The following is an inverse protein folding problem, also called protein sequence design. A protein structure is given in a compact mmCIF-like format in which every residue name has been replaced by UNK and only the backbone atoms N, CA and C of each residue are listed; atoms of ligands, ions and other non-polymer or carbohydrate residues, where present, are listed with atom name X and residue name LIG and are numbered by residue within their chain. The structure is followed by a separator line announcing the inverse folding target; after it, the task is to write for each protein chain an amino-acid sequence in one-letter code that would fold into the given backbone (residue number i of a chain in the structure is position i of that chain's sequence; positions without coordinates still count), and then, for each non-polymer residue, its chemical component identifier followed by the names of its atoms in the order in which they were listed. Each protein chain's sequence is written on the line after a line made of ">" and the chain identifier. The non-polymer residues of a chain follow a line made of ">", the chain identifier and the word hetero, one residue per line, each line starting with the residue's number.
data_IF_339993355730
#
_entry.id   IF_339993355730
#
_cell.length_a   1.000
_cell.length_b   1.000
_cell.length_c   1.000
_cell.angle_alpha   90.00
_cell.angle_beta   90.00
_cell.angle_gamma   90.00
#
_symmetry.space_group_name_H-M   'P 1'
#
loop_
_entity.id
_entity.type
_entity.pdbx_description
1 polymer ?
#
# COMPACT_ATOMS: atom_id res chain seq x y z
N UNK A 1 -14.59 -34.40 7.33
CA UNK A 1 -14.08 -33.41 6.43
C UNK A 1 -13.31 -32.55 7.46
N UNK A 2 -12.58 -32.41 5.88
CA UNK A 2 -11.49 -31.44 6.34
C UNK A 2 -12.36 -30.01 6.05
N UNK A 3 -11.84 -28.79 6.62
CA UNK A 3 -12.24 -27.64 6.96
C UNK A 3 -11.96 -27.15 5.66
N UNK A 4 -13.07 -26.76 4.93
CA UNK A 4 -12.61 -25.68 3.39
C UNK A 4 -11.57 -24.40 3.80
N UNK A 5 -10.38 -24.36 3.35
CA UNK A 5 -9.97 -22.88 3.40
C UNK A 5 -10.26 -22.19 2.90
N UNK A 6 -10.05 -20.72 3.25
CA UNK A 6 -10.51 -19.53 2.75
C UNK A 6 -9.15 -19.12 2.13
N UNK A 7 -9.77 -18.03 0.83
CA UNK A 7 -8.79 -17.15 0.27
C UNK A 7 -8.18 -16.20 1.16
N UNK A 8 -7.38 -15.79 1.45
CA UNK A 8 -7.06 -14.71 2.17
C UNK A 8 -6.42 -13.26 1.73
N UNK A 9 -6.26 -11.99 2.24
CA UNK A 9 -5.91 -11.00 1.48
C UNK A 9 -4.31 -11.38 1.72
N UNK A 10 -3.59 -10.89 0.59
CA UNK A 10 -1.68 -10.77 0.92
C UNK A 10 -1.01 -9.39 0.44
N UNK A 11 -1.11 -8.58 1.01
CA UNK A 11 -0.61 -7.38 1.30
C UNK A 11 1.11 -7.09 0.19
N UNK A 12 0.88 -6.41 -0.43
CA UNK A 12 2.32 -5.23 -0.96
C UNK A 12 3.07 -4.17 -0.89
N UNK A 13 3.83 -3.99 -0.74
CA UNK A 13 4.87 -3.06 -0.73
C UNK A 13 5.76 -3.03 -2.11
N UNK A 14 5.07 -2.62 -3.42
CA UNK A 14 5.92 -1.83 -4.81
C UNK A 14 7.06 -0.80 -4.66
N UNK A 15 7.80 -0.57 -4.23
CA UNK A 15 9.22 -0.03 -4.70
C UNK A 15 9.87 0.76 -5.99
N UNK A 16 9.99 1.78 -6.06
CA UNK A 16 10.64 2.31 -7.26
C UNK A 16 11.44 3.59 -6.80
N UNK A 17 12.70 3.77 -7.23
CA UNK A 17 13.58 5.11 -6.67
C UNK A 17 13.44 4.87 -5.29
N UNK A 18 13.49 3.94 -4.01
CA UNK A 18 13.10 3.92 -3.28
C UNK A 18 12.10 4.38 -2.04
N UNK A 19 11.22 4.46 -3.41
CA UNK A 19 10.42 5.25 -2.38
C UNK A 19 9.06 4.17 -2.85
N UNK A 20 7.66 3.61 -1.79
CA UNK A 20 6.40 3.32 -1.58
C UNK A 20 5.89 3.77 -3.06
N UNK A 21 5.36 2.98 -3.92
CA UNK A 21 5.06 3.33 -5.25
C UNK A 21 4.13 2.35 -5.70
N UNK A 22 2.72 2.63 -6.15
CA UNK A 22 2.32 1.90 -7.12
C UNK A 22 1.91 2.18 -8.44
N UNK A 23 2.03 0.84 -9.32
CA UNK A 23 2.03 1.69 -10.74
C UNK A 23 1.01 0.99 -11.09
N UNK A 24 1.01 1.26 -12.86
CA UNK A 24 0.01 0.48 -13.52
C UNK A 24 0.86 -0.24 -13.79
N UNK A 25 0.38 -1.77 -14.23
CA UNK A 25 0.86 -2.72 -15.18
C UNK A 25 0.83 -1.94 -16.89
N UNK A 26 2.17 -2.83 -17.28
CA UNK A 26 2.50 -2.07 -19.10
C UNK A 26 3.21 -0.98 -18.60
N UNK A 27 3.08 -0.09 -17.90
CA UNK A 27 3.35 1.51 -17.99
C UNK A 27 5.06 2.02 -17.93
N UNK A 28 5.41 1.21 -17.19
CA UNK A 28 7.08 0.78 -16.86
C UNK A 28 7.42 1.14 -18.32
N UNK A 29 8.33 2.03 -18.72
CA UNK A 29 9.30 2.05 -19.76
C UNK A 29 10.52 2.51 -19.41
N UNK A 30 11.81 2.07 -19.98
CA UNK A 30 13.14 2.85 -19.97
C UNK A 30 13.78 3.78 -20.94
N UNK A 31 12.52 3.63 -22.19
CA UNK A 31 13.09 4.09 -23.51
C UNK A 31 12.08 5.07 -23.18
N UNK A 32 10.69 5.31 -22.40
CA UNK A 32 9.94 6.10 -22.49
C UNK A 32 9.44 6.32 -20.73
N UNK A 33 10.39 7.31 -19.87
CA UNK A 33 10.11 7.33 -18.13
C UNK A 33 8.87 8.32 -18.61
N UNK A 34 8.45 9.17 -19.23
CA UNK A 34 7.04 9.96 -19.02
C UNK A 34 5.77 9.25 -19.63
N UNK A 35 5.86 7.69 -19.76
CA UNK A 35 4.83 7.25 -20.07
C UNK A 35 4.80 6.57 -18.93
N UNK A 36 4.96 6.59 -17.83
CA UNK A 36 5.01 6.08 -16.48
C UNK A 36 3.57 6.45 -15.54
N UNK A 37 2.67 5.11 -15.64
CA UNK A 37 1.52 5.86 -14.42
C UNK A 37 1.18 5.61 -13.21
N UNK A 38 1.97 6.31 -12.50
CA UNK A 38 1.73 6.12 -11.27
C UNK A 38 0.14 6.20 -10.14
N UNK A 39 -0.27 5.50 -9.66
CA UNK A 39 -1.20 5.61 -9.13
C UNK A 39 -1.47 6.34 -7.77
N UNK A 40 -0.24 5.78 -6.90
CA UNK A 40 0.05 5.86 -5.31
C UNK A 40 1.65 6.49 -5.63
N UNK A 41 2.44 7.35 -5.21
CA UNK A 41 4.20 7.45 -4.51
C UNK A 41 3.65 8.13 -3.15
N UNK A 42 4.12 7.56 -2.66
CA UNK A 42 4.62 8.01 -1.02
C UNK A 42 5.51 9.45 -1.28
N UNK A 43 5.88 10.16 -0.81
CA UNK A 43 6.19 11.60 -1.13
C UNK A 43 6.99 11.56 0.22
N UNK A 44 8.08 11.05 0.80
CA UNK A 44 8.59 11.40 1.57
C UNK A 44 9.49 13.19 1.53
N UNK A 45 8.54 14.11 2.30
CA UNK A 45 8.76 15.32 2.59
C UNK A 45 9.80 15.18 3.58
N UNK A 46 10.86 15.05 3.63
CA UNK A 46 11.96 15.28 4.98
C UNK A 46 12.11 16.65 4.96
N UNK A 47 10.76 17.05 5.97
CA UNK A 47 11.01 18.16 6.74
C UNK A 47 9.69 18.86 6.76
N UNK A 48 9.71 18.70 8.47
CA UNK A 48 7.92 19.44 9.21
C UNK A 48 7.17 18.72 8.86
N UNK A 49 6.60 18.08 9.91
CA UNK A 49 5.33 17.86 10.37
C UNK A 49 4.09 17.93 9.77
N UNK A 50 3.82 17.56 8.55
CA UNK A 50 2.57 18.34 8.10
C UNK A 50 2.12 17.31 6.89
N UNK A 51 2.05 16.59 6.78
CA UNK A 51 1.35 15.01 5.81
C UNK A 51 1.41 13.88 6.59
N UNK A 52 0.25 13.41 6.83
CA UNK A 52 0.00 12.03 7.38
C UNK A 52 -0.20 11.14 6.56
N UNK A 53 0.34 11.12 5.81
CA UNK A 53 0.02 9.91 4.76
C UNK A 53 1.67 10.02 3.70
N UNK A 54 2.46 9.98 3.98
CA UNK A 54 3.74 9.34 3.63
C UNK A 54 4.20 8.11 4.22
N UNK A 55 4.44 7.33 4.29
CA UNK A 55 4.69 6.05 5.32
C UNK A 55 5.49 5.40 4.57
N UNK A 56 6.78 5.38 4.77
CA UNK A 56 8.50 4.31 4.55
C UNK A 56 7.68 2.92 4.47
N UNK A 57 8.70 2.53 4.31
CA UNK A 57 8.61 0.73 3.77
C UNK A 57 8.39 0.11 4.97
N UNK A 58 9.73 0.65 5.99
CA UNK A 58 8.99 -0.24 7.39
C UNK A 58 7.86 0.24 7.68
N UNK A 59 7.18 1.12 7.79
CA UNK A 59 5.74 1.79 8.47
C UNK A 59 4.50 0.86 7.93
N UNK A 60 4.55 0.44 6.58
CA UNK A 60 3.76 -0.76 5.92
C UNK A 60 4.07 -2.22 6.67
N UNK A 61 5.28 -2.35 6.65
CA UNK A 61 5.45 -3.35 6.90
C UNK A 61 5.43 -3.85 8.53
N UNK A 62 5.55 -2.70 9.45
CA UNK A 62 4.94 -2.92 10.82
C UNK A 62 3.60 -2.59 10.84
N UNK A 63 3.09 -2.50 9.95
CA UNK A 63 1.04 -2.13 9.79
C UNK A 63 0.63 -3.93 9.30
N UNK A 64 1.39 -4.54 8.45
CA UNK A 64 1.35 -5.75 8.29
C UNK A 64 1.12 -6.60 9.47
N UNK A 65 2.35 -6.49 10.33
CA UNK A 65 2.70 -7.04 11.48
C UNK A 65 1.54 -6.91 12.76
N UNK A 66 1.46 -5.81 12.86
CA UNK A 66 0.45 -5.35 13.91
C UNK A 66 -0.66 -6.33 13.62
N UNK A 67 -1.27 -6.16 12.22
CA UNK A 67 -2.76 -7.16 11.91
C UNK A 67 -1.87 -8.43 11.15
N UNK A 68 -1.28 -8.85 11.86
CA UNK A 68 -1.14 -10.79 11.70
C UNK A 68 -0.98 -10.75 9.90
N UNK A 69 -0.97 -10.15 8.93
CA UNK A 69 -1.15 -9.89 7.50
C UNK A 69 -0.05 -10.96 6.70
N UNK A 70 0.04 -11.96 6.89
CA UNK A 70 1.37 -13.05 6.50
C UNK A 70 1.53 -13.63 4.80
N UNK A 71 2.45 -13.71 4.64
CA UNK A 71 2.57 -13.96 3.08
C UNK A 71 2.86 -12.78 1.99
N UNK A 72 2.92 -11.32 2.78
CA UNK A 72 2.73 -10.21 1.98
C UNK A 72 4.44 -10.22 0.98
N UNK A 73 4.32 -9.72 -0.09
CA UNK A 73 5.54 -9.19 -0.60
C UNK A 73 6.25 -7.61 -1.34
N UNK A 74 6.96 -7.73 -0.79
CA UNK A 74 8.00 -6.52 -1.11
C UNK A 74 9.00 -6.68 -2.69
N UNK A 75 8.00 -5.60 -3.80
CA UNK A 75 8.24 -5.52 -4.58
C UNK A 75 9.64 -4.84 -5.43
N UNK A 76 10.60 -4.92 -5.82
CA UNK A 76 11.77 -4.28 -6.28
C UNK A 76 11.06 -3.74 -7.68
N UNK A 77 10.61 -2.31 -8.12
CA UNK A 77 10.63 -2.16 -10.02
C UNK A 77 12.16 -1.43 -9.62
N UNK A 78 12.66 -1.76 -10.74
CA UNK A 78 13.58 -1.18 -11.42
C UNK A 78 15.17 -1.28 -9.82
N UNK A 79 16.00 -0.14 -10.76
CA UNK A 79 17.01 -0.22 -9.57
C UNK A 79 16.92 0.86 -8.44
N UNK A 80 18.40 0.85 -7.13
CA UNK A 80 17.86 1.51 -6.32
C UNK A 80 16.70 1.47 -5.10
N UNK A 81 16.23 0.11 -5.20
CA UNK A 81 15.25 -0.18 -4.36
C UNK A 81 16.00 -1.02 -3.06
N UNK A 82 17.01 -1.14 -2.94
CA UNK A 82 17.77 -2.49 -2.09
C UNK A 82 17.69 -2.45 -0.86
N UNK A 83 17.64 -0.79 -0.66
CA UNK A 83 17.84 -0.21 0.97
C UNK A 83 16.68 -0.09 1.86
N UNK A 84 15.61 0.59 0.43
CA UNK A 84 14.12 0.41 1.14
C UNK A 84 13.36 -1.29 1.54
N UNK A 85 13.74 -1.92 0.68
CA UNK A 85 13.15 -3.36 0.80
C UNK A 85 14.25 -3.82 2.26
N UNK A 86 15.52 -3.64 2.19
CA UNK A 86 15.50 -4.46 4.06
C UNK A 86 15.42 -3.15 4.46
N UNK A 87 15.29 -1.98 4.39
CA UNK A 87 14.40 -1.38 5.24
C UNK A 87 13.21 -2.20 6.02
N UNK A 88 11.88 -2.52 4.68
CA UNK A 88 10.75 -3.20 5.22
C UNK A 88 10.87 -4.92 5.63
N UNK A 89 12.45 -5.58 4.74
CA UNK A 89 11.87 -6.70 5.52
C UNK A 89 12.59 -7.00 7.16
N UNK A 90 13.92 -5.80 7.72
CA UNK A 90 14.23 -5.61 8.88
C UNK A 90 12.93 -5.25 9.77
N UNK A 91 11.59 -4.34 9.37
CA UNK A 91 11.07 -4.35 10.46
C UNK A 91 10.11 -5.52 10.68
N UNK A 92 9.75 -6.43 9.89
CA UNK A 92 9.22 -7.42 10.06
C UNK A 92 10.19 -9.05 9.44
N UNK A 93 11.63 -9.63 10.31
CA UNK A 93 12.00 -10.57 9.82
C UNK A 93 11.39 -11.90 9.82
N UNK A 94 11.35 -12.55 8.64
CA UNK A 94 10.43 -13.80 7.97
C UNK A 94 8.88 -13.40 7.87
N UNK A 95 8.51 -11.93 7.89
CA UNK A 95 7.25 -11.97 7.36
C UNK A 95 6.53 -11.31 6.28
N UNK A 96 7.62 -10.89 5.51
CA UNK A 96 8.22 -10.64 4.11
C UNK A 96 8.64 -11.27 2.70
N UNK A 97 7.85 -11.44 1.95
CA UNK A 97 8.72 -11.89 0.66
C UNK A 97 9.36 -10.94 0.02
N UNK A 98 10.49 -11.09 -0.79
CA UNK A 98 10.89 -10.16 -1.81
C UNK A 98 11.09 -10.84 -3.03
N UNK A 99 10.85 -9.55 -4.11
CA UNK A 99 11.11 -10.01 -5.35
C UNK A 99 11.81 -8.65 -6.40
N UNK A 100 12.22 -8.94 -7.62
CA UNK A 100 12.81 -7.70 -8.19
C UNK A 100 14.16 -8.16 -8.01
N UNK A 101 14.34 -8.51 -9.64
CA UNK A 101 16.26 -8.62 -9.99
C UNK A 101 16.85 -9.79 -9.04
N UNK A 102 16.11 -10.98 -8.61
CA UNK A 102 16.53 -12.01 -7.87
C UNK A 102 17.00 -13.31 -8.79
N UNK A 103 18.37 -13.46 -8.06
CA UNK A 103 18.86 -14.67 -8.97
C UNK A 103 19.67 -15.39 -7.94
N UNK A 104 20.26 -16.63 -8.59
CA UNK A 104 20.94 -17.43 -7.46
C UNK A 104 22.36 -17.07 -7.01
N UNK A 105 22.73 -15.81 -7.53
CA UNK A 105 23.52 -15.49 -6.62
C UNK A 105 23.60 -14.72 -5.38
N UNK A 106 22.55 -13.93 -5.70
CA UNK A 106 21.85 -12.69 -4.55
C UNK A 106 20.90 -13.36 -3.84
N UNK A 107 20.02 -14.53 -3.75
CA UNK A 107 18.41 -14.77 -3.45
C UNK A 107 19.01 -15.28 -1.79
N UNK A 108 19.80 -15.63 -1.44
CA UNK A 108 20.82 -15.91 -0.51
C UNK A 108 20.75 -14.60 0.20
N UNK A 109 21.33 -13.99 0.35
CA UNK A 109 21.51 -12.41 0.70
C UNK A 109 20.36 -12.22 1.17
N UNK A 110 19.45 -12.22 0.37
CA UNK A 110 17.76 -11.54 0.87
C UNK A 110 17.02 -12.34 2.10
N UNK A 111 17.40 -13.62 1.61
CA UNK A 111 16.90 -14.38 3.11
C UNK A 111 17.76 -14.25 4.19
N UNK A 112 18.96 -13.87 4.25
CA UNK A 112 19.67 -13.60 5.19
C UNK A 112 19.57 -12.05 6.20
N UNK A 113 18.88 -11.08 4.81
CA UNK A 113 18.63 -10.00 4.97
C UNK A 113 17.20 -9.94 5.75
N UNK A 114 16.44 -11.18 6.15
CA UNK A 114 14.93 -11.14 6.94
C UNK A 114 13.70 -11.45 6.03
N UNK A 115 14.02 -11.59 4.77
CA UNK A 115 12.94 -12.32 3.87
C UNK A 115 13.01 -13.64 4.17
N UNK A 116 11.35 -13.90 3.82
CA UNK A 116 10.95 -15.37 4.39
C UNK A 116 10.57 -16.56 3.43
N UNK A 117 10.41 -15.48 1.83
CA UNK A 117 10.94 -16.17 0.78
C UNK A 117 11.36 -14.94 -0.15
N UNK A 118 11.91 -15.45 -1.18
CA UNK A 118 12.41 -14.69 -2.33
C UNK A 118 11.81 -15.42 -3.67
N UNK A 119 11.31 -14.41 -4.65
CA UNK A 119 10.55 -14.28 -5.35
C UNK A 119 11.37 -13.88 -6.59
N UNK A 120 11.28 -15.15 -7.63
CA UNK A 120 12.16 -14.83 -8.89
C UNK A 120 10.77 -14.75 -9.85
N UNK A 121 11.87 -14.13 -11.07
CA UNK A 121 10.81 -13.45 -12.35
C UNK A 121 11.71 -13.59 -13.09
N UNK A 122 11.97 -12.20 -13.86
CA UNK A 122 12.39 -12.51 -15.35
C UNK A 122 14.01 -13.49 -15.09
N UNK A 123 14.54 -13.78 -14.62
CA UNK A 123 15.86 -14.10 -14.28
C UNK A 123 15.80 -15.87 -14.78
N UNK A 124 14.31 -16.03 -14.94
CA UNK A 124 13.76 -17.47 -15.41
C UNK A 124 14.02 -18.11 -17.06
N UNK A 125 13.83 -16.39 -17.67
CA UNK A 125 13.75 -16.48 -19.04
C UNK A 125 15.02 -15.33 -19.71
N UNK A 126 16.23 -16.04 -20.24
CA UNK A 126 16.98 -15.54 -20.38
C UNK A 126 16.66 -15.29 -22.15
N UNK A 127 16.45 -14.12 -22.55
CA UNK A 127 16.32 -13.39 -24.21
C UNK A 127 14.57 -14.07 -24.28
N UNK A 128 13.90 -14.23 -22.88
CA UNK A 128 12.75 -14.82 -23.61
C UNK A 128 11.96 -16.04 -23.17
N UNK A 129 13.11 -16.85 -23.21
CA UNK A 129 12.83 -18.39 -23.37
C UNK A 129 13.05 -18.91 -21.83
N UNK A 130 12.45 -19.59 -21.28
CA UNK A 130 12.25 -20.49 -20.04
C UNK A 130 13.48 -21.55 -19.99
N UNK A 131 13.95 -21.21 -18.94
CA UNK A 131 14.98 -21.88 -18.20
C UNK A 131 15.19 -22.97 -17.06
N UNK A 132 14.61 -23.75 -17.43
CA UNK A 132 14.78 -25.34 -16.19
C UNK A 132 15.50 -25.14 -15.41
N UNK A 133 17.08 -24.70 -16.14
CA UNK A 133 18.28 -25.18 -15.42
C UNK A 133 18.24 -23.95 -14.38
N UNK A 134 18.37 -22.72 -15.15
CA UNK A 134 17.98 -21.58 -14.16
C UNK A 134 17.33 -21.70 -12.53
N UNK A 135 15.82 -22.32 -12.77
CA UNK A 135 15.13 -22.56 -11.52
C UNK A 135 15.77 -23.35 -11.05
N UNK A 136 16.64 -24.76 -11.81
CA UNK A 136 17.26 -26.22 -10.73
C UNK A 136 18.44 -24.76 -10.23
N UNK A 137 18.92 -24.19 -10.42
CA UNK A 137 19.76 -23.57 -9.58
C UNK A 137 19.52 -22.70 -8.58
N UNK A 138 18.43 -22.18 -8.87
CA UNK A 138 18.15 -20.66 -7.61
C UNK A 138 17.57 -21.65 -6.77
N UNK A 139 16.32 -23.02 -6.81
CA UNK A 139 15.90 -23.45 -5.88
C UNK A 139 16.64 -24.31 -4.92
N UNK A 140 17.70 -24.89 -5.33
CA UNK A 140 18.88 -25.71 -4.88
C UNK A 140 19.50 -23.97 -4.04
N UNK A 141 19.98 -23.65 -4.50
CA UNK A 141 20.23 -22.04 -3.57
C UNK A 141 19.39 -21.48 -2.05
N UNK A 142 18.16 -21.58 -2.45
CA UNK A 142 17.02 -20.82 -1.38
C UNK A 142 16.93 -22.06 -0.65
N UNK A 143 16.38 -23.59 -1.24
CA UNK A 143 15.68 -24.13 -0.86
C UNK A 143 14.01 -24.40 -1.42
N UNK A 144 13.24 -25.27 -1.67
CA UNK A 144 12.05 -24.92 -2.45
C UNK A 144 10.96 -24.66 -1.45
N UNK A 145 11.16 -24.41 -0.27
CA UNK A 145 10.33 -24.39 0.45
C UNK A 145 10.31 -22.51 0.64
N UNK A 146 11.19 -21.99 0.36
CA UNK A 146 11.70 -20.51 0.10
C UNK A 146 12.06 -19.66 -1.23
N UNK A 147 11.14 -20.32 -1.91
CA UNK A 147 11.38 -20.20 -3.66
C UNK A 147 9.75 -19.46 -3.84
N UNK A 148 9.37 -18.37 -4.72
CA UNK A 148 8.36 -18.29 -5.46
C UNK A 148 8.64 -18.13 -6.18
N UNK A 149 7.70 -18.76 -7.61
CA UNK A 149 7.55 -18.25 -8.81
C UNK A 149 6.88 -16.81 -8.95
N UNK A 150 7.33 -16.22 -9.69
CA UNK A 150 6.15 -15.19 -10.34
C UNK A 150 5.81 -15.51 -11.76
N UNK A 151 4.75 -16.34 -11.93
CA UNK A 151 3.93 -16.27 -13.30
C UNK A 151 3.37 -15.43 -13.51
N UNK A 152 3.94 -14.12 -13.67
CA UNK A 152 3.39 -12.86 -14.55
C UNK A 152 2.64 -12.90 -15.96
N UNK A 153 1.44 -12.75 -16.11
CA UNK A 153 1.48 -13.72 -17.16
C UNK A 153 0.16 -12.21 -18.07
N UNK A 154 -0.19 -12.51 -19.59
CA UNK A 154 -1.31 -11.69 -20.18
C UNK A 154 -1.92 -12.66 -21.16
N UNK A 155 -2.98 -12.57 -21.64
CA UNK A 155 -4.45 -13.09 -22.37
C UNK A 155 -3.79 -13.16 -23.62
N UNK A 156 -3.98 -13.77 -24.56
CA UNK A 156 -4.13 -13.96 -25.99
C UNK A 156 -5.09 -15.35 -26.14
N UNK A 157 -6.56 -14.59 -27.25
CA UNK A 157 -7.87 -15.38 -27.16
C UNK A 157 -8.01 -16.13 -26.00
N UNK A 158 -8.07 -17.43 -25.67
CA UNK A 158 -8.49 -18.24 -24.64
C UNK A 158 -7.58 -18.76 -23.71
N UNK A 159 -6.37 -17.78 -24.34
CA UNK A 159 -5.10 -18.79 -23.19
C UNK A 159 -3.84 -17.45 -22.74
N UNK A 160 -3.19 -17.27 -21.22
CA UNK A 160 -2.47 -16.67 -20.70
C UNK A 160 -1.10 -17.51 -21.05
N UNK A 161 -0.70 -16.48 -21.75
CA UNK A 161 1.27 -16.59 -21.68
C UNK A 161 1.72 -15.46 -20.74
N UNK A 162 2.69 -16.41 -19.89
CA UNK A 162 3.91 -15.30 -19.48
C UNK A 162 4.38 -14.02 -20.18
N UNK A 163 4.46 -13.02 -19.70
CA UNK A 163 5.15 -11.76 -19.76
C UNK A 163 6.27 -11.75 -19.08
N UNK A 164 7.31 -11.14 -19.71
CA UNK A 164 8.24 -10.79 -19.16
C UNK A 164 8.49 -9.21 -19.17
N UNK A 165 9.79 -8.64 -18.59
CA UNK A 165 10.21 -7.32 -18.56
C UNK A 165 9.34 -6.20 -18.94
N UNK A 166 8.50 -6.17 -17.66
CA UNK A 166 7.61 -5.12 -16.74
C UNK A 166 6.56 -5.22 -17.73
N UNK A 167 6.16 -6.52 -18.38
CA UNK A 167 5.35 -6.76 -18.63
C UNK A 167 4.99 -6.47 -20.87
N UNK A 168 6.06 -6.01 -21.15
CA UNK A 168 6.05 -5.54 -22.98
C UNK A 168 6.60 -6.68 -23.35
N UNK A 169 7.38 -8.49 -23.04
CA UNK A 169 7.64 -9.21 -23.89
C UNK A 169 7.09 -10.15 -23.34
N UNK A 170 6.09 -10.84 -24.12
CA UNK A 170 5.22 -12.48 -24.39
C UNK A 170 6.47 -12.85 -24.85
N UNK A 171 6.26 -14.30 -23.81
CA UNK A 171 7.41 -15.29 -24.05
C UNK A 171 6.42 -16.45 -24.24
N UNK A 172 6.80 -17.69 -25.09
CA UNK A 172 6.78 -18.71 -25.52
C UNK A 172 5.76 -19.57 -24.31
N UNK A 173 6.06 -19.28 -23.30
CA UNK A 173 5.53 -20.70 -21.96
C UNK A 173 4.19 -20.02 -21.68
N UNK A 174 3.43 -20.67 -21.91
CA UNK A 174 1.74 -20.79 -21.39
C UNK A 174 1.75 -21.01 -20.21
N UNK A 175 0.45 -20.62 -19.20
CA UNK A 175 0.41 -20.82 -17.93
C UNK A 175 -1.02 -21.67 -18.53
N UNK A 176 -0.48 -22.68 -17.42
CA UNK A 176 -1.25 -24.33 -17.98
C UNK A 176 -0.80 -24.70 -16.89
N UNK A 177 -1.49 -25.79 -16.85
CA UNK A 177 -1.52 -27.07 -15.69
C UNK A 177 -0.30 -27.67 -15.32
N UNK A 178 0.30 -28.16 -16.94
CA UNK A 178 1.32 -28.90 -17.01
C UNK A 178 2.87 -27.97 -16.79
N UNK A 179 2.91 -26.77 -16.88
CA UNK A 179 3.69 -25.75 -16.55
C UNK A 179 3.61 -25.83 -15.06
N UNK A 180 2.94 -25.24 -14.61
CA UNK A 180 2.43 -25.30 -13.37
C UNK A 180 3.16 -26.55 -12.24
N UNK A 181 2.65 -27.01 -13.01
CA UNK A 181 3.25 -28.95 -12.11
C UNK A 181 4.77 -28.86 -11.98
N UNK A 182 4.88 -28.39 -13.49
CA UNK A 182 6.62 -28.62 -13.37
C UNK A 182 7.33 -27.41 -12.59
N UNK A 183 6.49 -26.30 -12.37
CA UNK A 183 7.11 -25.19 -11.50
C UNK A 183 6.97 -25.70 -10.36
N UNK A 184 6.16 -26.20 -9.71
CA UNK A 184 5.80 -26.63 -8.21
C UNK A 184 6.48 -27.74 -7.77
N UNK A 185 7.19 -28.80 -9.08
CA UNK A 185 8.53 -29.81 -8.50
C UNK A 185 9.60 -28.68 -7.68
N UNK A 186 9.84 -27.22 -7.95
CA UNK A 186 11.11 -26.42 -7.47
C UNK A 186 10.66 -25.17 -6.59
N UNK A 187 8.86 -24.74 -6.47
CA UNK A 187 9.32 -23.97 -5.32
C UNK A 187 7.89 -24.35 -4.95
N UNK A 188 7.98 -23.66 -3.82
CA UNK A 188 6.85 -23.56 -2.69
C UNK A 188 5.23 -22.86 -2.89
N UNK A 189 5.42 -21.79 -3.76
CA UNK A 189 4.18 -21.04 -3.69
C UNK A 189 4.47 -20.36 -5.29
N UNK A 190 3.62 -19.42 -5.66
CA UNK A 190 3.14 -19.27 -7.12
C UNK A 190 2.75 -17.25 -6.28
N UNK A 191 3.23 -16.63 -7.85
CA UNK A 191 2.56 -14.94 -7.51
C UNK A 191 2.21 -15.01 -8.84
N UNK A 192 0.91 -14.83 -8.85
CA UNK A 192 0.47 -14.50 -10.75
C UNK A 192 -0.15 -12.89 -10.34
N UNK A 193 0.24 -12.24 -11.57
CA UNK A 193 0.35 -11.26 -11.70
C UNK A 193 -0.78 -11.16 -13.53
N UNK A 194 -1.86 -10.77 -13.31
CA UNK A 194 -2.48 -10.93 -14.49
C UNK A 194 -2.71 -8.87 -15.07
N UNK A 195 -1.36 -9.17 -15.85
CA UNK A 195 -0.85 -7.77 -16.30
C UNK A 195 -2.05 -7.00 -17.47
N UNK A 196 -2.70 -7.57 -17.84
CA UNK A 196 -4.33 -6.86 -18.55
C UNK A 196 -4.86 -5.92 -17.62
N UNK A 197 -5.10 -6.46 -16.49
CA UNK A 197 -5.87 -5.65 -15.71
C UNK A 197 -5.16 -5.02 -14.24
N UNK A 198 -3.62 -5.40 -14.53
CA UNK A 198 -3.29 -4.81 -13.24
C UNK A 198 -3.04 -3.21 -13.25
N UNK A 199 -3.64 -2.94 -11.95
CA UNK A 199 -3.52 -1.12 -11.46
C UNK A 199 -4.59 -0.91 -12.27
N UNK A 200 -5.75 -1.24 -13.12
CA UNK A 200 -7.02 -0.44 -13.81
C UNK A 200 -7.62 -0.56 -12.53
N UNK A 201 -8.17 -0.90 -11.57
CA UNK A 201 -9.48 -1.39 -11.15
C UNK A 201 -10.77 -1.58 -11.44
N UNK A 202 -10.74 -2.30 -12.60
CA UNK A 202 -11.66 -2.80 -13.50
C UNK A 202 -12.37 -3.85 -12.97
N UNK A 203 -11.83 -4.93 -12.16
CA UNK A 203 -12.24 -6.31 -11.88
C UNK A 203 -10.92 -7.45 -11.91
N UNK A 204 -10.94 -8.51 -11.39
CA UNK A 204 -10.31 -9.25 -11.45
C UNK A 204 -10.46 -10.00 -12.83
N UNK A 205 -9.25 -11.05 -13.53
CA UNK A 205 -9.56 -12.20 -14.54
C UNK A 205 -9.98 -13.26 -13.84
N UNK A 206 -11.50 -13.57 -13.81
CA UNK A 206 -11.96 -14.26 -12.94
C UNK A 206 -12.48 -15.79 -13.87
N UNK A 207 -12.00 -15.94 -15.36
CA UNK A 207 -11.52 -17.35 -15.92
C UNK A 207 -10.17 -17.32 -15.62
N UNK A 208 -9.02 -16.51 -15.68
CA UNK A 208 -7.53 -16.85 -14.77
C UNK A 208 -8.06 -17.40 -13.71
N UNK A 209 -8.58 -16.79 -12.68
CA UNK A 209 -8.55 -17.26 -11.29
C UNK A 209 -9.30 -18.19 -10.77
N UNK A 210 -10.43 -18.91 -11.53
CA UNK A 210 -10.81 -20.37 -11.72
C UNK A 210 -9.76 -21.25 -11.99
N UNK A 211 -9.27 -21.05 -12.95
CA UNK A 211 -8.58 -21.70 -13.72
C UNK A 211 -7.13 -22.18 -12.54
N UNK A 212 -6.83 -20.79 -12.02
CA UNK A 212 -5.45 -21.06 -10.79
C UNK A 212 -5.81 -22.21 -9.67
N UNK A 213 -7.14 -22.03 -9.58
CA UNK A 213 -7.48 -22.47 -8.44
C UNK A 213 -7.90 -24.25 -9.19
N UNK A 214 -8.35 -24.52 -10.61
CA UNK A 214 -8.06 -26.33 -11.01
C UNK A 214 -6.64 -26.57 -11.10
N UNK A 215 -5.92 -25.87 -11.66
CA UNK A 215 -4.38 -26.55 -12.49
C UNK A 215 -3.51 -26.60 -10.79
N UNK A 216 -3.68 -25.65 -9.71
CA UNK A 216 -2.75 -25.34 -9.20
C UNK A 216 -2.64 -26.44 -7.90
N UNK A 217 -1.41 -26.97 -7.14
CA UNK A 217 -0.60 -28.02 -6.79
C UNK A 217 -0.62 -27.23 -5.06
N UNK A 218 -0.17 -25.99 -5.48
CA UNK A 218 0.58 -25.40 -4.17
C UNK A 218 -0.11 -24.14 -4.05
N UNK A 219 0.22 -23.32 -2.97
CA UNK A 219 -0.35 -22.26 -2.96
C UNK A 219 -0.13 -20.98 -4.12
N UNK A 220 -1.07 -19.93 -3.83
CA UNK A 220 -0.95 -18.79 -5.01
C UNK A 220 -1.67 -17.82 -4.61
N UNK A 221 -1.13 -17.01 -4.82
CA UNK A 221 -1.06 -15.40 -4.67
C UNK A 221 -1.79 -15.27 -5.98
N UNK A 222 -2.92 -14.24 -6.09
CA UNK A 222 -3.22 -13.78 -7.38
C UNK A 222 -3.00 -12.17 -7.16
N UNK A 223 -2.53 -11.13 -8.07
CA UNK A 223 -2.03 -9.64 -8.01
C UNK A 223 -2.74 -9.34 -9.35
N UNK A 224 -3.98 -8.71 -9.37
CA UNK A 224 -4.35 -7.85 -10.48
C UNK A 224 -5.55 -7.66 -10.69
N UNK A 225 -6.22 -6.42 -11.17
CA UNK A 225 -7.73 -5.72 -11.12
C UNK A 225 -8.76 -5.78 -10.41
N UNK A 226 -8.04 -5.90 -9.06
CA UNK A 226 -8.87 -5.95 -7.64
C UNK A 226 -9.40 -4.51 -7.47
N UNK A 227 -10.56 -4.51 -6.98
CA UNK A 227 -11.42 -3.41 -7.45
C UNK A 227 -12.20 -2.70 -6.32
N UNK A 228 -12.64 -3.95 -5.33
CA UNK A 228 -13.30 -4.05 -4.30
C UNK A 228 -13.07 -5.06 -3.49
N UNK A 229 -13.42 -4.91 -1.93
CA UNK A 229 -13.14 -5.77 -1.01
C UNK A 229 -14.08 -7.23 -1.30
N UNK A 230 -15.20 -6.82 -1.89
CA UNK A 230 -16.15 -8.15 -2.43
C UNK A 230 -15.22 -9.31 -3.39
N UNK A 231 -14.04 -9.01 -3.98
CA UNK A 231 -13.26 -9.66 -4.70
C UNK A 231 -12.51 -10.61 -4.25
N UNK A 232 -12.17 -10.43 -2.63
CA UNK A 232 -11.71 -11.69 -2.18
C UNK A 232 -13.00 -12.57 -2.11
N UNK A 233 -14.09 -11.78 -1.96
CA UNK A 233 -15.24 -13.02 -1.47
C UNK A 233 -15.42 -14.04 -3.37
N UNK A 234 -15.48 -13.34 -4.28
CA UNK A 234 -15.26 -13.80 -5.34
C UNK A 234 -14.35 -14.65 -5.72
N UNK A 235 -12.98 -14.29 -5.77
CA UNK A 235 -11.56 -15.04 -5.51
C UNK A 235 -12.26 -16.33 -5.01
N UNK A 236 -12.68 -16.52 -3.79
CA UNK A 236 -12.38 -17.46 -2.79
C UNK A 236 -13.75 -18.64 -3.37
N UNK A 237 -14.57 -17.74 -3.92
CA UNK A 237 -15.66 -18.82 -4.91
C UNK A 237 -15.25 -19.12 -6.05
N UNK A 238 -14.45 -18.40 -6.74
CA UNK A 238 -14.13 -19.19 -8.04
C UNK A 238 -12.96 -20.23 -8.06
N UNK A 239 -12.48 -19.72 -6.97
CA UNK A 239 -11.01 -21.05 -6.80
C UNK A 239 -11.56 -22.05 -6.13
N UNK A 240 -12.73 -21.92 -4.92
CA UNK A 240 -12.43 -23.00 -4.34
C UNK A 240 -11.70 -22.63 -2.85
N UNK A 241 -11.10 -21.65 -2.49
CA UNK A 241 -10.29 -21.17 -1.29
C UNK A 241 -9.40 -21.03 -1.45
N UNK A 242 -8.76 -21.83 -2.62
CA UNK A 242 -7.02 -22.21 -2.99
C UNK A 242 -6.19 -20.40 -3.37
N UNK A 243 -6.77 -19.79 -4.13
CA UNK A 243 -5.93 -18.62 -4.81
C UNK A 243 -5.99 -17.46 -3.84
N UNK A 244 -5.17 -16.87 -3.13
CA UNK A 244 -5.39 -15.92 -2.05
C UNK A 244 -5.00 -14.20 -3.28
N UNK A 245 -5.63 -13.15 -2.85
CA UNK A 245 -5.72 -11.93 -3.05
C UNK A 245 -5.13 -11.38 -2.22
N UNK A 246 -4.19 -10.31 -3.68
CA UNK A 246 -3.47 -9.17 -3.56
C UNK A 246 -4.38 -7.87 -3.90
N UNK A 247 -4.25 -6.69 -3.30
CA UNK A 247 -4.97 -5.63 -3.56
C UNK A 247 -3.90 -4.93 -3.51
N UNK A 248 -2.99 -3.92 -5.02
CA UNK A 248 -2.57 -2.92 -4.82
C UNK A 248 -2.72 -1.91 -4.31
N UNK A 249 -4.06 -1.51 -4.44
CA UNK A 249 -4.92 -0.39 -3.71
C UNK A 249 -5.73 -0.47 -2.93
N UNK A 250 -5.98 0.12 -1.91
CA UNK A 250 -7.39 -0.25 -1.12
C UNK A 250 -8.22 0.72 -2.39
N UNK A 251 -9.63 -0.45 -2.78
CA UNK A 251 -10.60 -0.06 -3.58
C UNK A 251 -10.54 1.66 -3.86
N UNK A 252 -10.45 1.83 -4.90
CA UNK A 252 -10.63 3.20 -5.24
C UNK A 252 -12.33 3.02 -5.37
N UNK A 253 -13.42 3.62 -4.66
CA UNK A 253 -14.63 3.77 -4.18
C UNK A 253 -14.55 4.63 -5.10
N UNK A 254 -15.45 4.50 -6.54
CA UNK A 254 -15.48 5.29 -7.17
C UNK A 254 -16.53 6.60 -6.24
N UNK A 255 -16.72 7.37 -6.52
CA UNK A 255 -17.51 8.97 -5.94
C UNK A 255 -16.85 9.23 -4.13
N UNK A 256 -15.44 9.04 -4.75
CA UNK A 256 -14.77 9.30 -2.32
C UNK A 256 -13.89 10.47 -3.03
N UNK A 257 -14.72 11.50 -3.24
CA UNK A 257 -13.99 12.38 -2.50
C UNK A 257 -12.92 12.78 -2.14
N UNK A 258 -11.74 13.27 -2.19
CA UNK A 258 -10.10 14.02 -1.75
C UNK A 258 -10.51 14.97 -1.43
N UNK A 259 -9.47 15.56 0.23
CA UNK A 259 -9.79 16.47 0.75
C UNK A 259 -8.81 17.86 0.07
N UNK A 260 -7.38 17.03 -0.21
CA UNK A 260 -6.82 18.12 -1.26
C UNK A 260 -7.41 18.75 -2.17
N UNK A 261 -8.25 17.97 -2.91
CA UNK A 261 -8.80 18.15 -4.35
C UNK A 261 -10.05 19.23 -3.91
N UNK A 262 -10.53 19.65 -2.76
CA UNK A 262 -11.29 20.55 -2.08
C UNK A 262 -11.05 21.82 -1.63
N UNK A 263 -9.37 21.68 -1.59
CA UNK A 263 -8.91 22.79 -0.94
C UNK A 263 -9.02 24.37 -2.24
N UNK A 264 -8.69 23.65 -3.30
CA UNK A 264 -8.30 24.85 -4.37
C UNK A 264 -9.89 25.24 -4.83
N UNK A 265 -10.89 24.60 -4.25
CA UNK A 265 -12.59 24.84 -5.26
C UNK A 265 -12.88 26.24 -3.99
N UNK A 266 -13.74 27.01 -4.84
CA UNK A 266 -14.43 28.14 -4.60
C UNK A 266 -15.16 28.28 -3.27
N UNK A 267 -15.79 29.14 -2.59
CA UNK A 267 -16.89 28.52 -1.72
C UNK A 267 -18.03 28.32 -2.43
N UNK A 268 -18.40 28.78 -3.59
CA UNK A 268 -19.60 28.25 -4.26
C UNK A 268 -19.72 26.81 -4.87
N UNK A 269 -18.03 26.53 -5.26
CA UNK A 269 -18.06 24.73 -6.01
C UNK A 269 -18.60 24.23 -4.92
N UNK A 270 -17.92 24.46 -3.74
CA UNK A 270 -18.17 23.56 -2.26
C UNK A 270 -19.32 23.49 -2.18
N UNK A 271 -19.97 24.67 -2.20
CA UNK A 271 -21.23 24.53 -1.65
C UNK A 271 -22.70 23.72 -2.47
N UNK A 272 -22.05 23.83 -3.86
CA UNK A 272 -22.79 23.05 -4.99
C UNK A 272 -22.82 21.52 -5.10
N UNK A 273 -21.23 21.63 -5.20
CA UNK A 273 -21.01 20.12 -4.66
C UNK A 273 -21.53 19.40 -3.30
N UNK A 274 -21.62 20.17 -2.14
CA UNK A 274 -22.27 19.52 -1.12
C UNK A 274 -23.38 19.26 -1.59
N UNK A 275 -24.42 20.05 -1.94
CA UNK A 275 -25.68 20.13 -2.75
C UNK A 275 -26.15 18.90 -3.56
N UNK A 276 -25.27 18.66 -4.31
CA UNK A 276 -24.96 17.19 -5.35
C UNK A 276 -24.93 16.41 -4.30
N UNK A 277 -23.97 15.90 -3.62
CA UNK A 277 -24.00 14.66 -2.60
C UNK A 277 -25.05 14.33 -1.56
N UNK A 278 -25.98 15.54 -1.46
CA UNK A 278 -26.94 15.58 -0.47
C UNK A 278 -28.07 15.03 -1.17
N UNK A 279 -28.20 15.50 -2.24
CA UNK A 279 -29.24 14.52 -3.11
C UNK A 279 -28.95 13.36 -3.48
N UNK A 280 -28.06 12.80 -3.86
CA UNK A 280 -27.66 11.39 -4.02
C UNK A 280 -27.54 10.96 -2.72
N UNK A 281 -27.15 11.31 -1.64
CA UNK A 281 -27.21 10.28 -0.50
C UNK A 281 -29.06 10.17 -0.07
N UNK A 282 -30.04 11.28 -0.73
CA UNK A 282 -31.74 11.06 -0.48
C UNK A 282 -31.95 10.18 -1.49
N UNK A 283 -31.50 9.92 -2.94
CA UNK A 283 -31.82 9.29 -3.91
C UNK A 283 -31.41 7.41 -2.72
N UNK A 284 -30.26 7.59 -2.51
CA UNK A 284 -29.18 6.05 -2.09
C UNK A 284 -30.47 6.00 -1.11
N UNK A 285 -31.10 6.65 -0.34
CA UNK A 285 -32.01 6.08 1.08
C UNK A 285 -33.24 5.93 0.60
N UNK A 286 -33.99 6.46 -0.55
CA UNK A 286 -35.22 5.98 -1.02
C UNK A 286 -35.00 4.69 -1.22
N UNK A 287 -33.99 4.01 -2.05
CA UNK A 287 -33.51 2.79 -2.66
C UNK A 287 -33.56 2.04 -1.79
N UNK A 288 -32.96 2.53 -0.78
CA UNK A 288 -32.37 1.26 0.10
C UNK A 288 -33.67 0.90 1.14
N UNK A 289 -34.83 1.96 0.96
CA UNK A 289 -36.07 1.44 1.54
C UNK A 289 -37.23 0.74 0.52
N UNK A 290 -36.49 0.80 -0.47
CA UNK A 290 -37.48 0.14 -1.63
C UNK A 290 -37.32 -1.49 -2.05
N UNK A 291 -35.87 -1.68 -1.27
CA UNK A 291 -35.32 -2.73 -1.27
C UNK A 291 -34.13 -2.96 -2.69
N UNK A 292 -33.61 -1.88 -3.17
CA UNK A 292 -32.34 -1.78 -4.01
C UNK A 292 -31.04 -2.79 -4.04
N UNK A 293 -30.14 -2.86 -4.81
CA UNK A 293 -29.58 -4.15 -4.79
C UNK A 293 -28.20 -3.53 -3.84
N UNK A 294 -28.00 -4.70 -2.86
CA UNK A 294 -25.95 -4.47 -2.19
C UNK A 294 -25.22 -3.77 -2.62
N UNK A 295 -25.17 -3.74 -3.91
CA UNK A 295 -23.97 -2.83 -4.49
C UNK A 295 -24.25 -1.26 -4.18
N UNK A 296 -25.08 -0.90 -4.38
CA UNK A 296 -25.76 0.13 -3.79
C UNK A 296 -25.69 0.99 -2.76
N UNK A 297 -25.87 -0.09 -1.52
CA UNK A 297 -26.05 0.33 -0.37
C UNK A 297 -25.08 0.85 0.23
N UNK A 298 -23.71 0.22 -0.09
CA UNK A 298 -22.20 0.32 0.12
C UNK A 298 -21.85 1.89 -0.16
N UNK A 299 -22.35 2.23 -1.16
CA UNK A 299 -22.18 3.87 -1.29
C UNK A 299 -22.68 4.87 -0.63
N UNK A 300 -23.67 4.59 0.43
CA UNK A 300 -24.15 5.48 1.05
C UNK A 300 -23.13 5.36 2.19
N UNK A 301 -22.26 4.72 3.15
CA UNK A 301 -21.01 4.97 3.65
C UNK A 301 -20.24 6.23 2.95
N UNK A 302 -20.06 5.69 1.62
CA UNK A 302 -18.94 6.82 0.98
C UNK A 302 -19.35 7.90 0.81
N UNK A 303 -20.61 8.26 0.52
CA UNK A 303 -21.65 9.46 0.12
C UNK A 303 -21.42 10.42 1.52
N UNK A 304 -21.80 10.05 2.83
CA UNK A 304 -21.92 10.21 3.78
C UNK A 304 -20.25 11.04 4.29
N UNK A 305 -19.38 9.64 3.71
CA UNK A 305 -17.67 10.33 4.18
C UNK A 305 -17.22 11.46 3.28
N UNK A 306 -17.62 11.95 2.01
CA UNK A 306 -17.54 12.62 1.14
C UNK A 306 -18.12 13.85 1.33
N UNK A 307 -19.36 14.00 1.69
CA UNK A 307 -19.84 15.07 3.21
C UNK A 307 -19.20 15.64 4.56
N UNK A 308 -19.05 14.80 4.79
CA UNK A 308 -17.96 15.34 6.26
C UNK A 308 -17.08 16.18 5.26
N UNK A 309 -16.49 15.50 4.74
CA UNK A 309 -15.46 15.89 4.54
C UNK A 309 -15.26 17.64 3.62
N UNK A 310 -16.08 17.74 2.35
CA UNK A 310 -16.63 18.63 1.87
C UNK A 310 -17.43 19.89 3.12
N UNK A 311 -17.76 19.84 4.06
CA UNK A 311 -17.94 20.35 5.49
C UNK A 311 -17.16 20.17 6.14
N UNK A 312 -16.08 19.19 6.80
CA UNK A 312 -14.81 19.86 7.10
C UNK A 312 -13.81 21.35 6.31
N UNK A 313 -14.17 20.88 4.92
CA UNK A 313 -13.02 22.02 4.04
C UNK A 313 -13.55 23.18 4.37
N UNK A 314 -15.04 23.22 4.00
CA UNK A 314 -15.74 24.47 4.14
C UNK A 314 -15.64 25.17 5.60
N UNK A 315 -15.40 24.29 6.78
CA UNK A 315 -15.33 24.68 8.30
C UNK A 315 -13.78 25.35 8.15
N UNK A 316 -12.99 24.52 7.87
CA UNK A 316 -11.79 25.07 7.87
C UNK A 316 -11.26 26.25 7.07
N UNK A 317 -11.82 26.59 5.75
CA UNK A 317 -11.51 28.36 5.53
C UNK A 317 -12.64 29.29 5.81
N UNK A 318 -13.84 28.64 6.52
CA UNK A 318 -14.50 29.45 7.14
C UNK A 318 -13.64 30.19 8.72
N UNK A 319 -12.77 29.47 9.14
CA UNK A 319 -12.38 29.59 10.17
C UNK A 319 -10.97 30.33 10.62
N UNK A 320 -10.64 30.01 9.14
CA UNK A 320 -9.40 30.40 8.88
C UNK A 320 -9.73 32.07 8.25
N UNK A 321 -10.35 32.38 7.44
CA UNK A 321 -10.98 33.62 7.24
C UNK A 321 -11.27 33.98 8.66
N UNK A 322 -12.01 33.42 9.28
CA UNK A 322 -11.89 34.35 10.62
C UNK A 322 -10.49 34.55 11.37
N UNK A 323 -10.30 33.32 11.81
CA UNK A 323 -8.87 33.92 12.20
C UNK A 323 -7.60 35.02 11.72
N UNK A 324 -7.81 35.28 9.70
CA UNK A 324 -7.12 36.85 9.71
C UNK A 324 -7.98 38.01 9.63
N UNK A 325 -9.24 37.93 10.00
CA UNK A 325 -10.09 39.14 10.55
C UNK A 325 -9.75 39.18 11.78
N UNK A 326 -9.78 38.57 12.56
CA UNK A 326 -9.55 38.72 14.29
C UNK A 326 -8.29 38.87 14.50
N UNK A 327 -7.33 38.59 14.05
CA UNK A 327 -5.77 38.72 14.16
C UNK A 327 -5.67 40.30 14.99
N UNK A 328 -4.85 40.27 15.77
CA UNK A 328 -4.44 41.74 16.56
C UNK A 328 -5.34 41.94 17.16
N UNK A 329 -6.79 41.48 17.09
CA UNK A 329 -7.90 42.10 18.05
C UNK A 329 -7.85 41.68 19.17
N UNK A 330 -8.15 42.32 20.19
CA UNK A 330 -8.23 42.28 21.58
C UNK A 330 -8.94 41.19 22.17
N UNK A 331 -10.27 40.91 21.51
CA UNK A 331 -10.80 39.68 21.97
C UNK A 331 -11.15 38.73 20.69
N UNK A 332 -11.07 37.66 20.22
CA UNK A 332 -11.21 36.67 19.62
C UNK A 332 -12.25 35.70 20.41
N UNK A 333 -13.09 35.17 19.35
CA UNK A 333 -14.49 34.06 19.49
C UNK A 333 -13.40 32.89 19.98
N UNK A 334 -14.33 32.30 21.18
CA UNK A 334 -14.03 30.76 22.09
C UNK A 334 -13.72 30.41 20.89
N UNK A 335 -14.66 29.86 19.76
CA UNK A 335 -14.30 28.81 18.80
C UNK A 335 -12.79 28.99 17.93
N UNK A 336 -12.43 30.31 18.14
CA UNK A 336 -10.98 30.48 17.05
C UNK A 336 -9.83 30.45 18.30
N UNK A 337 -10.02 30.38 19.43
CA UNK A 337 -8.54 29.94 20.17
C UNK A 337 -8.65 28.37 20.02
N UNK A 338 -7.02 28.07 20.54
CA UNK A 338 -6.96 26.51 20.66
C UNK A 338 -7.07 25.81 21.79
N UNK A 339 -7.76 24.64 21.15
CA UNK A 339 -8.31 24.14 21.85
C UNK A 339 -6.93 23.54 23.36
N UNK A 340 -6.56 23.92 24.40
CA UNK A 340 -5.40 23.40 25.02
C UNK A 340 -5.80 22.74 26.38
N UNK A 341 -5.46 21.29 26.71
CA UNK A 341 -5.04 21.15 27.86
C UNK A 341 -5.51 22.20 29.25
N UNK A 342 -6.07 21.67 30.31
CA UNK A 342 -5.73 22.32 31.64
C UNK A 342 -4.38 22.69 31.65
N UNK A 343 -3.65 21.58 31.90
CA UNK A 343 -2.47 21.18 32.27
C UNK A 343 -1.79 22.61 31.04
N UNK A 344 -1.49 22.71 30.08
CA UNK A 344 -1.29 23.31 29.07
C UNK A 344 -1.31 24.78 29.27
N UNK A 345 -2.69 25.27 29.61
CA UNK A 345 -2.97 26.47 30.24
C UNK A 345 -2.36 26.80 31.17
N UNK A 346 -2.35 26.37 32.08
CA UNK A 346 -1.50 26.41 33.51
C UNK A 346 0.01 26.40 33.44
N UNK A 347 0.93 25.81 32.64
CA UNK A 347 1.80 25.93 32.27
C UNK A 347 2.81 27.07 32.61
N UNK A 348 3.81 27.28 32.96
CA UNK A 348 4.70 28.57 33.25
C UNK A 348 5.07 28.42 31.62
N UNK A 349 4.99 29.97 30.97
CA UNK A 349 5.27 30.62 29.95
C UNK A 349 7.36 30.07 30.28
N UNK A 350 7.65 30.25 28.91
CA UNK A 350 9.53 30.09 29.39
C UNK A 350 9.94 31.32 30.04
N UNK A 351 9.77 32.33 30.05
CA UNK A 351 9.98 33.53 31.09
C UNK A 351 9.97 33.27 32.14
N UNK A 352 8.57 32.87 32.86
CA UNK A 352 7.71 32.74 34.08
C UNK A 352 8.93 31.26 34.67
N UNK A 353 8.89 30.16 33.57
CA UNK A 353 10.22 29.29 34.32
C UNK A 353 11.61 29.59 34.57
N UNK A 354 11.98 31.01 33.74
CA UNK A 354 13.60 31.06 33.83
C UNK A 354 13.66 32.45 34.91
N UNK A 355 12.54 32.72 35.57
CA UNK A 355 12.60 33.38 36.62
C UNK A 355 13.40 32.64 37.80
N UNK A 356 14.22 32.82 38.68
CA UNK A 356 14.40 32.54 40.05
C UNK A 356 14.40 32.77 40.77
N UNK A 357 13.72 32.20 42.15
CA UNK A 357 14.07 33.02 43.49
C UNK A 357 15.04 33.87 43.95
N UNK A 358 14.96 34.89 44.84
CA UNK A 358 16.32 35.33 45.68
C UNK A 358 16.94 34.55 46.06
N UNK A 359 16.44 33.51 46.82
CA UNK A 359 16.81 31.77 47.40
C UNK A 359 17.44 30.92 46.54
N UNK A 360 16.96 30.87 45.49
CA UNK A 360 17.42 29.75 43.83
C UNK A 360 18.41 30.23 43.85
N UNK A 361 18.80 32.02 43.46
CA UNK A 361 19.60 32.24 43.08
C UNK A 361 21.00 32.51 44.02
N UNK A 362 21.32 32.72 45.33
CA UNK A 362 21.91 32.46 46.07
C UNK A 362 22.05 31.46 46.88
N UNK A 363 21.52 30.35 46.57
CA UNK A 363 22.08 28.81 46.28
C UNK A 363 22.89 28.32 45.07
N UNK A 364 22.65 29.27 44.16
CA UNK A 364 23.33 28.52 42.68
C UNK A 364 24.20 29.42 42.92
N UNK A 365 24.56 30.71 43.48
CA UNK A 365 25.85 30.87 43.80
C UNK A 365 26.73 30.59 44.05
N UNK A 366 26.40 30.17 45.90
CA UNK A 366 27.12 29.44 46.55
C UNK A 366 27.57 27.78 46.37
N UNK A 367 26.77 27.09 45.42
CA UNK A 367 26.80 25.70 45.16
C UNK A 367 26.71 25.59 43.71
N UNK A 368 27.67 25.95 42.97
CA UNK A 368 27.60 25.75 41.22
C UNK A 368 27.75 24.07 41.16
N UNK A 369 27.01 24.26 40.67
CA UNK A 369 27.44 22.69 39.75
C UNK A 369 28.80 22.28 39.43
N UNK A 370 29.47 21.58 39.75
CA UNK A 370 31.05 21.38 39.61
C UNK A 370 31.03 20.08 38.35
N UNK A 371 31.26 20.24 37.14
CA UNK A 371 31.18 19.36 35.91
C UNK A 371 32.52 18.84 36.68
N UNK A 372 32.76 17.56 36.66
CA UNK A 372 34.13 16.88 36.47
C UNK A 372 34.18 16.44 35.06
N UNK A 373 35.42 16.49 34.72
CA UNK A 373 35.84 16.16 33.19
C UNK A 373 36.60 14.58 33.67
N UNK A 374 36.14 13.19 33.59
CA UNK A 374 36.57 12.17 33.83
C UNK A 374 37.65 11.87 32.50
N UNK A 375 38.72 11.88 32.84
CA UNK A 375 40.04 11.41 31.85
C UNK A 375 39.58 10.21 31.46
N UNK A 376 39.47 9.81 29.72
CA UNK A 376 39.31 8.70 29.71
C UNK A 376 40.17 8.07 29.21
#
# INVERSE_FOLDING_TARGET
>A
MTSRRHSVFRPCIDLHDGQVKQIVGGTLSEKDPGALKTNFVSRLLCSINTDPYSLSPSDFAKLYKDNGLEGGHVIKLGPGNDDAAKEALAAWPGGLQVGGGINEQNAKSWLDAGASKVIVTSYLFPEGNFSLKRLQDISKATGKDRLVVDVSCRRRGDKWFVAMNKWQDITDMEVAKETLDMLAEHCSEFLVHAADVEGLCQGIDEELVAKLGEWSSIPVTYAGGAKSISDLDLVDRLSNGRVDLTYGRPAKMPGKVKAYELQSKSKADLSKQLSELKNELLALRVQKIAGGSASKLTKINTVRKSIARVLTVMNQKTRQNLREYYKGKKYIPLDLRPKKTRAIRRRLTKHEKSLKTLKQTKKDQNFPTRKYAVKA
#
